data_IF_332607081027
#
_entry.id   IF_332607081027
#
_cell.length_a   1.000
_cell.length_b   1.000
_cell.length_c   1.000
_cell.angle_alpha   90.00
_cell.angle_beta   90.00
_cell.angle_gamma   90.00
#
_symmetry.space_group_name_H-M   'P 1'
#
loop_
_entity.id
_entity.type
_entity.pdbx_description
1 polymer ?
#
# COMPACT_ATOMS: atom_id res chain seq x y z
N UNK A 1 53.39 37.57 -35.22
CA UNK A 1 52.31 37.92 -33.87
C UNK A 1 50.95 36.86 -33.95
N UNK A 2 50.87 35.90 -33.77
CA UNK A 2 49.80 35.52 -33.73
C UNK A 2 49.30 34.61 -32.49
N UNK A 3 48.45 35.55 -31.45
CA UNK A 3 47.86 34.86 -30.43
C UNK A 3 46.88 34.24 -30.63
N UNK A 4 46.85 32.91 -30.04
CA UNK A 4 45.61 32.06 -30.02
C UNK A 4 44.65 32.62 -28.75
N UNK A 5 43.34 32.61 -29.28
CA UNK A 5 42.83 32.62 -28.13
C UNK A 5 41.58 31.37 -27.85
N UNK A 6 41.84 30.09 -27.09
CA UNK A 6 41.00 29.04 -27.15
C UNK A 6 40.28 29.72 -25.62
N UNK A 7 39.12 30.25 -25.83
CA UNK A 7 38.24 30.28 -24.90
C UNK A 7 37.72 29.28 -24.52
N UNK A 8 37.95 28.79 -23.34
CA UNK A 8 37.13 27.62 -22.29
C UNK A 8 35.98 27.26 -22.61
N UNK A 9 35.50 26.52 -23.71
CA UNK A 9 33.90 26.05 -23.94
C UNK A 9 33.30 25.08 -22.63
N UNK A 10 34.70 24.63 -21.81
CA UNK A 10 34.11 23.37 -21.11
C UNK A 10 33.34 23.63 -20.07
N UNK A 11 33.41 24.58 -19.35
CA UNK A 11 32.23 24.71 -18.49
C UNK A 11 31.06 24.83 -17.88
N UNK A 12 30.21 25.84 -19.01
CA UNK A 12 28.88 26.18 -19.58
C UNK A 12 27.95 24.61 -19.60
N UNK A 13 28.42 23.31 -20.46
CA UNK A 13 27.83 22.73 -20.76
C UNK A 13 27.13 21.33 -19.78
N UNK A 14 27.97 21.68 -18.65
CA UNK A 14 28.22 20.43 -17.67
C UNK A 14 27.19 20.85 -16.83
N UNK A 15 27.20 21.95 -16.68
CA UNK A 15 26.02 22.43 -15.63
C UNK A 15 24.62 22.64 -15.27
N UNK A 16 24.36 22.84 -17.10
CA UNK A 16 23.19 22.70 -17.98
C UNK A 16 22.47 21.12 -17.73
N UNK A 17 23.45 20.31 -18.05
CA UNK A 17 22.60 18.59 -18.25
C UNK A 17 22.48 18.34 -16.69
N UNK A 18 23.31 18.91 -15.52
CA UNK A 18 22.73 18.68 -14.38
C UNK A 18 21.17 19.25 -13.93
N UNK A 19 20.87 19.74 -14.44
CA UNK A 19 19.81 20.65 -13.79
C UNK A 19 18.33 19.61 -14.45
N UNK A 20 18.50 19.25 -15.81
CA UNK A 20 17.41 18.52 -16.29
C UNK A 20 16.88 17.36 -15.75
N UNK A 21 17.36 16.94 -14.50
CA UNK A 21 17.36 15.23 -13.76
C UNK A 21 16.51 15.46 -12.77
N UNK A 22 16.06 16.62 -12.45
CA UNK A 22 15.28 16.77 -11.14
C UNK A 22 13.83 17.19 -11.72
N UNK A 23 13.38 15.93 -11.77
CA UNK A 23 11.83 15.88 -12.23
C UNK A 23 11.63 14.79 -11.35
N UNK A 24 10.54 15.48 -9.77
CA UNK A 24 9.90 14.50 -8.40
C UNK A 24 8.81 13.13 -9.07
N UNK A 25 9.44 12.70 -10.19
CA UNK A 25 8.63 11.51 -9.51
C UNK A 25 9.18 10.74 -8.81
N UNK A 26 8.76 11.15 -7.44
CA UNK A 26 8.22 10.73 -6.03
C UNK A 26 6.84 9.72 -6.03
N UNK A 27 7.00 8.55 -6.16
CA UNK A 27 5.79 7.52 -5.82
C UNK A 27 5.78 7.79 -4.30
N UNK A 28 4.99 8.18 -4.06
CA UNK A 28 4.29 8.67 -2.78
C UNK A 28 3.73 6.92 -2.23
N UNK A 29 4.46 6.53 -1.50
CA UNK A 29 3.69 5.06 -0.99
C UNK A 29 3.21 5.35 -0.06
N UNK A 30 1.88 5.11 0.49
CA UNK A 30 0.84 5.43 1.41
C UNK A 30 1.04 3.91 1.70
N UNK A 31 1.09 3.94 3.34
CA UNK A 31 1.16 3.11 4.23
C UNK A 31 0.39 3.14 5.14
N UNK A 32 -0.41 1.99 5.28
CA UNK A 32 -1.49 1.68 7.11
C UNK A 32 -0.70 0.59 8.06
N UNK A 33 -0.93 0.54 9.21
CA UNK A 33 -0.77 -0.39 9.89
C UNK A 33 -2.25 -0.63 10.64
N UNK A 34 -2.51 -1.96 11.02
CA UNK A 34 -4.01 -1.82 11.59
C UNK A 34 -4.08 -2.87 12.75
N UNK A 35 -4.91 -3.21 13.32
CA UNK A 35 -5.23 -4.09 14.10
C UNK A 35 -6.89 -4.53 13.78
N UNK A 36 -7.18 -6.07 14.05
CA UNK A 36 -8.45 -6.17 14.26
C UNK A 36 -8.47 -7.21 15.27
N UNK A 37 -10.34 -7.75 15.44
CA UNK A 37 -10.59 -8.84 15.82
C UNK A 37 -11.37 -9.27 15.24
N UNK A 38 -11.27 -10.79 15.02
CA UNK A 38 -11.94 -11.58 14.17
C UNK A 38 -13.32 -11.84 14.62
N UNK A 39 -14.47 -11.67 14.39
CA UNK A 39 -16.00 -11.13 14.67
C UNK A 39 -16.47 -12.58 14.05
N UNK A 40 -16.08 -13.71 13.02
CA UNK A 40 -17.00 -14.57 12.36
C UNK A 40 -16.17 -15.24 11.43
N UNK A 41 -15.74 -16.67 11.69
CA UNK A 41 -15.38 -17.32 10.21
C UNK A 41 -16.71 -17.75 10.13
N UNK A 42 -16.02 -18.99 8.15
CA UNK A 42 -17.03 -19.61 8.10
C UNK A 42 -16.17 -20.55 7.10
N UNK A 43 -16.81 -21.73 7.13
CA UNK A 43 -15.97 -22.78 6.55
C UNK A 43 -16.91 -23.59 5.50
N UNK A 44 -16.44 -23.63 4.13
CA UNK A 44 -16.98 -23.93 3.43
C UNK A 44 -16.05 -25.19 2.72
N UNK A 45 -17.45 -26.55 2.24
CA UNK A 45 -16.92 -27.82 1.48
C UNK A 45 -17.80 -27.79 0.64
N UNK A 46 -17.19 -28.21 -0.83
CA UNK A 46 -18.38 -28.95 -1.83
C UNK A 46 -19.71 -27.90 -1.67
N UNK A 47 -19.83 -26.57 -1.44
CA UNK A 47 -20.64 -25.99 -1.72
C UNK A 47 -21.71 -26.11 -0.52
N UNK A 48 -21.40 -26.63 0.57
CA UNK A 48 -21.87 -26.38 1.77
C UNK A 48 -21.27 -25.73 3.30
N UNK A 49 -21.86 -24.97 3.38
CA UNK A 49 -20.48 -24.00 4.29
C UNK A 49 -21.61 -23.72 5.57
N UNK A 50 -21.08 -23.39 6.95
CA UNK A 50 -21.82 -22.76 8.01
C UNK A 50 -20.45 -21.92 8.92
N UNK A 51 -21.08 -21.12 9.79
CA UNK A 51 -20.03 -20.44 10.92
C UNK A 51 -19.37 -21.34 11.75
N UNK A 52 -18.40 -21.28 11.64
CA UNK A 52 -17.31 -22.14 12.78
C UNK A 52 -16.90 -21.18 14.25
N UNK A 53 -15.93 -21.85 15.05
CA UNK A 53 -15.67 -20.88 15.88
C UNK A 53 -13.34 -21.18 14.97
N UNK A 54 -13.17 -22.07 14.68
CA UNK A 54 -12.05 -22.02 13.78
C UNK A 54 -12.15 -22.73 12.06
N UNK A 55 -11.15 -22.70 11.51
CA UNK A 55 -11.16 -22.90 10.10
C UNK A 55 -9.31 -22.49 9.95
N UNK A 56 -8.86 -23.95 9.18
CA UNK A 56 -7.64 -23.68 8.45
C UNK A 56 -7.53 -24.25 7.31
N UNK A 57 -6.59 -23.63 6.41
CA UNK A 57 -6.53 -23.99 4.90
C UNK A 57 -5.07 -23.64 4.58
N UNK A 58 -4.54 -24.43 4.11
CA UNK A 58 -3.25 -23.98 3.94
C UNK A 58 -2.19 -23.59 4.78
N UNK A 59 -2.22 -23.72 5.86
CA UNK A 59 -1.66 -23.42 7.12
C UNK A 59 -2.32 -22.13 7.60
N UNK A 60 -3.05 -21.26 6.78
CA UNK A 60 -4.24 -20.38 7.49
C UNK A 60 -4.86 -20.31 8.26
N UNK A 61 -4.91 -20.85 9.67
CA UNK A 61 -5.49 -20.94 10.98
C UNK A 61 -6.28 -19.67 11.14
N UNK A 62 -7.99 -19.67 11.30
CA UNK A 62 -8.95 -18.39 11.70
C UNK A 62 -9.32 -18.81 12.94
N UNK A 63 -9.68 -17.90 13.85
CA UNK A 63 -10.69 -18.17 14.69
C UNK A 63 -11.33 -17.11 15.26
N UNK A 64 -12.36 -17.20 15.68
CA UNK A 64 -13.07 -16.19 16.37
C UNK A 64 -12.16 -15.75 17.74
N UNK A 65 -12.75 -14.37 17.36
CA UNK A 65 -12.13 -13.46 18.57
C UNK A 65 -10.23 -13.29 18.55
N UNK A 66 -9.91 -13.64 17.34
CA UNK A 66 -8.64 -13.85 17.22
C UNK A 66 -8.12 -12.74 16.75
N UNK A 67 -6.86 -12.24 17.01
CA UNK A 67 -6.32 -10.69 16.97
C UNK A 67 -5.73 -10.55 15.78
N UNK A 68 -5.93 -9.62 14.44
CA UNK A 68 -5.17 -9.69 13.48
C UNK A 68 -4.38 -8.62 13.66
N UNK A 69 -3.28 -8.41 13.41
CA UNK A 69 -2.08 -7.23 13.11
C UNK A 69 -1.63 -7.27 11.33
N UNK A 70 -1.63 -6.22 10.94
CA UNK A 70 -1.27 -6.49 9.23
C UNK A 70 -0.83 -4.98 9.13
N UNK A 71 -0.38 -4.44 7.60
CA UNK A 71 -0.16 -3.38 7.15
C UNK A 71 -0.90 -3.50 5.70
N UNK A 72 -0.96 -2.24 4.86
CA UNK A 72 -1.10 -1.89 3.81
C UNK A 72 -0.40 -0.96 3.42
N UNK A 73 0.34 -1.29 1.75
CA UNK A 73 0.75 -0.06 1.31
C UNK A 73 0.55 -0.01 -0.37
N UNK A 74 0.53 1.13 -1.30
CA UNK A 74 0.14 1.36 -2.19
C UNK A 74 0.40 2.60 -2.74
N UNK A 75 0.49 2.56 -3.98
CA UNK A 75 1.23 3.88 -4.52
C UNK A 75 0.29 5.08 -5.04
N UNK A 76 0.11 5.87 -3.99
CA UNK A 76 -0.89 7.26 -3.74
C UNK A 76 -1.24 8.37 -5.63
N UNK A 77 0.36 7.94 -5.90
CA UNK A 77 0.49 8.54 -7.47
C UNK A 77 -0.29 8.18 -8.43
N UNK A 78 -0.32 6.74 -8.69
CA UNK A 78 -1.23 5.77 -9.28
C UNK A 78 -2.40 5.52 -8.98
N UNK A 79 -3.51 6.30 -8.36
CA UNK A 79 -4.59 4.95 -7.82
C UNK A 79 -5.17 4.39 -8.72
N UNK A 80 -5.56 2.73 -8.63
CA UNK A 80 -6.04 2.16 -9.35
C UNK A 80 -7.66 2.54 -8.80
N UNK A 81 -8.79 3.13 -10.05
CA UNK A 81 -9.81 3.43 -10.32
C UNK A 81 -10.55 3.99 -9.01
N UNK A 82 -10.84 5.13 -8.93
CA UNK A 82 -11.89 5.70 -8.59
C UNK A 82 -13.54 4.96 -8.88
N UNK A 83 -14.21 4.26 -8.51
CA UNK A 83 -15.45 3.27 -9.01
C UNK A 83 -16.28 4.22 -9.23
N UNK A 84 -16.64 4.90 -10.66
CA UNK A 84 -17.41 5.72 -11.08
C UNK A 84 -18.39 4.57 -12.06
N UNK A 85 -19.79 4.79 -11.36
CA UNK A 85 -20.82 3.57 -11.88
C UNK A 85 -20.94 3.59 -13.52
N UNK A 86 -20.10 2.35 -14.04
CA UNK A 86 -20.43 2.03 -15.46
C UNK A 86 -19.07 1.52 -15.86
N UNK A 87 -18.11 1.49 -15.50
CA UNK A 87 -16.71 1.00 -16.03
C UNK A 87 -15.71 0.14 -15.81
N UNK A 88 -15.63 -0.60 -15.34
CA UNK A 88 -14.25 -1.59 -14.52
C UNK A 88 -12.90 -1.37 -15.98
N UNK A 89 -11.82 -0.54 -15.80
CA UNK A 89 -10.90 -0.51 -16.99
C UNK A 89 -9.62 -1.29 -15.57
N UNK A 90 -9.75 -2.67 -16.02
CA UNK A 90 -8.49 -3.57 -15.07
C UNK A 90 -6.59 -2.88 -15.64
N UNK A 91 -6.66 -1.95 -16.24
CA UNK A 91 -5.84 -2.10 -17.17
C UNK A 91 -4.33 -1.62 -16.61
N UNK A 92 -4.69 -0.79 -15.60
CA UNK A 92 -3.55 0.12 -14.52
C UNK A 92 -3.87 0.05 -13.18
N UNK A 93 -3.81 -1.01 -12.52
CA UNK A 93 -4.05 -0.95 -11.28
C UNK A 93 -2.70 -1.17 -10.46
N UNK A 94 -2.24 0.02 -9.71
CA UNK A 94 -1.36 0.13 -8.63
C UNK A 94 -0.73 -1.61 -7.97
N UNK A 95 0.43 -1.23 -7.62
CA UNK A 95 0.86 -2.26 -6.70
C UNK A 95 0.55 -1.98 -5.57
N UNK A 96 -0.59 -2.96 -4.78
CA UNK A 96 -1.04 -2.83 -3.56
C UNK A 96 -0.29 -3.74 -2.92
N UNK A 97 0.23 -4.22 -1.97
CA UNK A 97 0.90 -4.77 -0.78
C UNK A 97 0.30 -4.87 0.48
N UNK A 98 -0.73 -5.87 0.44
CA UNK A 98 -1.27 -6.37 2.39
C UNK A 98 -0.73 -7.29 3.05
N UNK A 99 -0.32 -6.87 4.27
CA UNK A 99 0.39 -8.30 4.89
C UNK A 99 -0.10 -8.09 6.02
N UNK A 100 -0.39 -9.28 6.86
CA UNK A 100 -1.86 -9.33 7.94
C UNK A 100 -1.14 -10.95 8.61
N UNK A 101 -1.53 -10.90 10.02
CA UNK A 101 -0.54 -12.08 10.87
C UNK A 101 -2.07 -12.32 11.42
N UNK A 102 -2.30 -13.53 11.91
CA UNK A 102 -3.30 -13.78 13.41
C UNK A 102 -2.59 -14.01 14.05
N UNK A 103 -3.06 -13.44 15.38
CA UNK A 103 -1.92 -13.59 16.88
C UNK A 103 -1.87 -15.51 17.29
N UNK A 104 -3.07 -16.28 16.72
CA UNK A 104 -3.42 -17.45 17.38
C UNK A 104 -2.01 -19.06 16.04
N UNK A 105 -1.08 -18.06 15.12
CA UNK A 105 -0.46 -18.92 14.42
C UNK A 105 0.89 -18.15 13.20
N UNK A 106 1.80 -18.62 12.65
CA UNK A 106 2.63 -18.06 11.85
C UNK A 106 1.61 -17.58 10.24
N UNK A 107 1.15 -16.99 10.45
CA UNK A 107 0.56 -16.70 8.99
C UNK A 107 1.08 -14.73 8.35
N UNK A 108 1.98 -15.24 7.85
CA UNK A 108 2.10 -14.17 7.13
C UNK A 108 1.52 -13.75 5.84
N UNK A 109 0.59 -13.35 5.44
CA UNK A 109 -0.26 -12.81 4.52
C UNK A 109 0.81 -11.85 3.73
N UNK A 110 0.97 -11.84 2.54
CA UNK A 110 2.15 -10.82 1.61
C UNK A 110 1.58 -10.65 0.40
N UNK A 111 0.78 -9.93 0.02
CA UNK A 111 0.10 -10.23 -1.54
C UNK A 111 1.21 -9.05 -2.48
N UNK A 112 1.24 -9.71 -3.50
CA UNK A 112 1.88 -9.27 -4.75
C UNK A 112 0.94 -9.01 -5.42
N UNK A 113 -0.18 -9.16 -5.74
CA UNK A 113 -1.14 -8.83 -7.13
C UNK A 113 -2.16 -7.48 -7.09
N UNK A 114 -2.50 -7.26 -7.98
CA UNK A 114 -3.51 -6.08 -8.19
C UNK A 114 -4.55 -6.01 -7.11
N UNK A 115 -4.57 -4.39 -6.57
CA UNK A 115 -5.78 -4.11 -5.91
C UNK A 115 -6.60 -3.44 -6.25
N UNK A 116 -7.28 -3.10 -5.62
CA UNK A 116 -8.35 -2.04 -5.72
C UNK A 116 -8.37 -0.83 -4.27
N UNK A 117 -8.25 0.37 -4.60
CA UNK A 117 -9.10 1.33 -3.57
C UNK A 117 -9.59 2.23 -4.19
N UNK A 118 -11.29 2.04 -3.22
CA UNK A 118 -12.42 2.50 -3.43
C UNK A 118 -12.49 3.78 -2.81
N UNK A 119 -13.31 4.87 -3.46
CA UNK A 119 -13.39 5.93 -2.30
C UNK A 119 -15.15 6.16 -3.27
N UNK A 120 -15.92 6.37 -2.56
CA UNK A 120 -17.11 6.28 -2.24
C UNK A 120 -17.73 7.79 -1.85
N UNK A 121 -18.28 9.13 -2.14
CA UNK A 121 -18.48 10.34 -1.62
C UNK A 121 -20.11 10.27 -1.95
N UNK A 122 -20.64 9.95 -1.56
CA UNK A 122 -22.49 10.06 -1.97
C UNK A 122 -23.44 10.35 -0.75
N UNK A 123 -24.20 10.94 -1.24
CA UNK A 123 -25.41 11.91 -0.18
C UNK A 123 -26.10 10.43 0.22
N UNK A 124 -25.86 10.56 1.86
CA UNK A 124 -26.50 9.87 2.49
C UNK A 124 -25.48 8.00 2.67
N UNK A 125 -24.51 7.89 2.07
CA UNK A 125 -23.53 7.26 1.78
C UNK A 125 -22.21 7.39 1.22
N UNK A 126 -20.80 7.55 2.07
CA UNK A 126 -19.93 7.00 2.25
C UNK A 126 -19.04 5.53 2.90
N UNK A 127 -17.95 5.42 1.33
CA UNK A 127 -17.37 4.34 1.27
C UNK A 127 -15.67 4.23 1.12
N UNK A 128 -15.37 3.64 2.19
CA UNK A 128 -14.24 3.65 1.36
C UNK A 128 -13.37 2.07 1.45
N UNK A 129 -13.01 1.30 0.23
CA UNK A 129 -12.50 0.08 0.77
C UNK A 129 -10.73 -0.50 -0.44
N UNK A 130 -10.33 -0.95 0.54
CA UNK A 130 -9.32 -1.39 -0.04
C UNK A 130 -8.95 -2.88 0.00
N UNK A 131 -8.88 -3.15 -1.23
CA UNK A 131 -9.08 -4.78 -1.59
C UNK A 131 -7.64 -5.01 -2.33
N UNK A 132 -7.68 -6.32 -1.91
CA UNK A 132 -6.64 -7.38 -2.60
C UNK A 132 -7.22 -8.97 -2.82
N UNK A 133 -6.84 -9.49 -4.36
CA UNK A 133 -6.78 -10.29 -4.49
C UNK A 133 -5.72 -11.06 -4.63
N UNK A 134 -5.39 -12.63 -4.51
CA UNK A 134 -4.47 -13.13 -4.29
C UNK A 134 -4.70 -14.75 -4.59
N UNK A 135 -3.63 -15.48 -5.48
CA UNK A 135 -2.68 -16.13 -5.91
C UNK A 135 -2.08 -17.19 -5.15
N UNK A 136 -2.04 -17.77 -4.53
CA UNK A 136 -0.70 -18.47 -3.66
C UNK A 136 -0.41 -18.94 -4.97
N UNK A 137 0.93 -18.10 -5.63
CA UNK A 137 2.14 -18.63 -6.34
C UNK A 137 3.19 -19.02 -6.09
N UNK A 138 2.90 -20.73 -6.51
CA UNK A 138 4.10 -21.43 -5.76
C UNK A 138 3.73 -22.93 -5.57
N UNK A 139 3.58 -22.67 -4.05
CA UNK A 139 3.49 -24.24 -3.46
C UNK A 139 2.07 -25.26 -3.31
N UNK A 140 1.33 -23.88 -3.61
CA UNK A 140 -0.17 -24.09 -4.25
C UNK A 140 -0.66 -24.21 -4.75
N UNK A 141 -0.43 -24.08 -6.00
CA UNK A 141 -1.17 -23.17 -7.06
C UNK A 141 -2.83 -23.50 -7.31
N UNK A 142 -3.44 -24.27 -6.23
CA UNK A 142 -4.68 -24.81 -6.40
C UNK A 142 -5.53 -23.86 -5.32
N UNK A 143 -4.70 -23.31 -4.53
CA UNK A 143 -5.24 -21.96 -3.98
C UNK A 143 -5.24 -20.62 -3.95
N UNK A 144 -6.47 -20.14 -4.14
CA UNK A 144 -6.43 -18.75 -4.12
C UNK A 144 -7.00 -17.95 -3.06
N UNK A 145 -6.82 -16.96 -2.63
CA UNK A 145 -7.42 -15.72 -1.31
C UNK A 145 -7.63 -14.43 -1.75
N UNK A 146 -7.94 -13.44 -0.73
CA UNK A 146 -7.84 -12.15 -0.73
C UNK A 146 -8.49 -11.82 0.69
N UNK A 147 -7.99 -10.53 0.67
CA UNK A 147 -8.23 -9.91 2.14
C UNK A 147 -8.44 -8.61 1.75
N UNK A 148 -9.66 -7.89 2.22
CA UNK A 148 -9.87 -6.18 2.34
C UNK A 148 -10.19 -5.69 3.89
N UNK A 149 -10.03 -4.30 3.67
CA UNK A 149 -10.21 -3.27 4.62
C UNK A 149 -11.65 -2.46 4.15
N UNK A 150 -12.53 -2.35 4.67
CA UNK A 150 -13.79 -1.49 4.14
C UNK A 150 -14.24 -0.47 5.82
N UNK A 151 -14.73 0.99 5.63
CA UNK A 151 -14.80 1.81 5.74
C UNK A 151 -16.32 2.23 5.04
N UNK A 152 -17.75 2.08 5.94
CA UNK A 152 -18.57 2.52 5.64
C UNK A 152 -19.53 3.48 6.72
N UNK A 153 -19.69 4.58 5.65
CA UNK A 153 -20.66 5.73 7.00
C UNK A 153 -22.05 5.77 5.92
N UNK A 154 -23.06 5.54 6.97
CA UNK A 154 -24.43 5.83 6.38
C UNK A 154 -25.11 6.82 6.21
N UNK A 155 -24.32 7.92 7.21
CA UNK A 155 -24.31 9.25 6.96
C UNK A 155 -24.06 9.90 5.82
N UNK A 156 -22.89 9.78 5.07
CA UNK A 156 -22.70 10.61 4.32
C UNK A 156 -21.82 11.73 4.42
N UNK A 157 -21.14 11.49 5.66
CA UNK A 157 -20.36 13.13 6.38
C UNK A 157 -19.25 12.59 6.64
N UNK A 158 -18.99 11.07 6.60
CA UNK A 158 -17.63 11.23 6.40
C UNK A 158 -16.30 11.70 5.63
N UNK A 159 -16.42 11.75 4.74
CA UNK A 159 -15.83 11.95 3.51
C UNK A 159 -16.26 13.65 2.83
N UNK A 160 -15.26 14.33 2.70
CA UNK A 160 -15.78 15.47 1.88
C UNK A 160 -15.30 15.61 0.55
N UNK A 161 -14.57 14.64 0.15
CA UNK A 161 -14.71 14.21 -1.27
C UNK A 161 -14.46 13.06 -1.85
N UNK A 162 -14.54 12.21 -3.26
CA UNK A 162 -13.83 11.49 -3.29
C UNK A 162 -12.54 10.87 -3.58
N UNK A 163 -11.55 11.90 -3.01
CA UNK A 163 -10.08 11.38 -2.60
C UNK A 163 -10.01 10.81 -1.70
N UNK A 164 -8.68 9.87 -1.82
CA UNK A 164 -8.37 8.81 -0.25
C UNK A 164 -7.69 10.14 0.35
N UNK A 165 -8.41 10.15 1.49
CA UNK A 165 -8.41 10.79 2.78
C UNK A 165 -6.88 10.20 3.32
N UNK A 166 -6.14 11.41 3.60
CA UNK A 166 -4.80 11.45 3.59
C UNK A 166 -4.14 10.84 5.58
N UNK A 167 -5.56 10.91 6.22
CA UNK A 167 -5.78 10.13 7.42
C UNK A 167 -7.22 9.34 7.30
N UNK A 168 -6.97 8.23 8.24
CA UNK A 168 -8.66 7.75 8.35
C UNK A 168 -8.93 7.43 9.74
N UNK A 169 -10.16 8.32 9.86
CA UNK A 169 -10.06 8.24 11.16
C UNK A 169 -11.32 6.95 11.67
N UNK A 170 -10.49 6.07 12.15
CA UNK A 170 -11.38 4.64 12.97
C UNK A 170 -12.19 4.88 13.62
N UNK A 171 -12.36 6.23 14.77
CA UNK A 171 -13.09 6.78 15.68
C UNK A 171 -14.03 7.19 15.45
N UNK A 172 -14.59 7.65 14.36
CA UNK A 172 -15.64 8.44 13.33
C UNK A 172 -16.93 7.86 13.68
N UNK A 173 -17.76 8.55 14.58
CA UNK A 173 -19.35 7.95 15.00
C UNK A 173 -19.84 8.03 13.68
N UNK A 174 -20.36 6.34 14.05
CA UNK A 174 -21.43 5.94 12.66
C UNK A 174 -20.18 5.08 12.10
N UNK A 175 -18.71 4.95 12.00
CA UNK A 175 -18.23 4.58 10.83
C UNK A 175 -18.07 3.15 10.77
N UNK A 176 -18.46 2.42 9.79
CA UNK A 176 -18.21 0.67 10.27
C UNK A 176 -16.98 0.50 9.61
N UNK A 177 -16.08 0.12 10.22
CA UNK A 177 -14.66 -0.78 10.00
C UNK A 177 -14.64 -2.00 10.30
N UNK A 178 -14.02 -2.71 8.87
CA UNK A 178 -14.28 -4.33 9.10
C UNK A 178 -13.09 -4.93 8.26
N UNK A 179 -12.44 -5.91 8.26
CA UNK A 179 -11.49 -6.43 7.53
C UNK A 179 -12.08 -7.44 7.24
N UNK A 180 -12.34 -8.15 5.96
CA UNK A 180 -12.82 -9.24 5.26
C UNK A 180 -11.72 -10.35 4.45
N UNK A 181 -11.68 -11.33 4.60
CA UNK A 181 -10.67 -12.00 3.54
C UNK A 181 -11.15 -13.77 3.46
N UNK A 182 -10.72 -14.55 2.76
CA UNK A 182 -10.33 -15.92 2.59
C UNK A 182 -9.76 -16.33 1.83
N UNK A 183 -9.63 -17.78 1.97
CA UNK A 183 -9.23 -18.93 1.02
C UNK A 183 -9.95 -19.80 0.78
N UNK A 184 -9.46 -20.06 -0.90
CA UNK A 184 -10.35 -21.27 -1.73
C UNK A 184 -9.70 -21.98 -1.92
N UNK A 185 -9.61 -23.70 -2.03
CA UNK A 185 -9.12 -24.38 -2.39
C UNK A 185 -9.62 -25.46 -3.46
N UNK A 186 -9.23 -25.19 -5.07
CA UNK A 186 -9.92 -25.54 -6.38
C UNK A 186 -10.02 -27.17 -6.14
N UNK A 187 -9.43 -28.02 -5.69
CA UNK A 187 -8.61 -29.21 -5.86
C UNK A 187 -10.37 -30.27 -4.77
N UNK A 188 -10.61 -29.55 -4.09
CA UNK A 188 -11.80 -30.17 -3.14
C UNK A 188 -12.94 -29.25 -2.45
N UNK A 189 -12.94 -28.04 -3.52
CA UNK A 189 -14.01 -27.03 -3.27
C UNK A 189 -14.19 -26.93 -1.76
N UNK A 190 -12.81 -26.51 -1.16
CA UNK A 190 -12.64 -26.17 0.75
C UNK A 190 -12.49 -25.06 0.81
N UNK A 191 -13.23 -24.02 1.36
CA UNK A 191 -12.91 -22.95 1.37
C UNK A 191 -13.11 -22.06 2.72
N UNK A 192 -12.34 -20.79 3.37
CA UNK A 192 -12.49 -20.59 4.67
C UNK A 192 -12.63 -18.59 4.75
N UNK A 193 -13.14 -18.41 5.06
CA UNK A 193 -13.59 -16.80 5.47
C UNK A 193 -13.69 -16.49 6.82
N UNK A 194 -13.42 -15.04 6.97
CA UNK A 194 -13.25 -14.39 7.89
C UNK A 194 -13.64 -13.18 7.69
N UNK A 195 -14.51 -12.27 8.91
CA UNK A 195 -14.56 -11.20 9.11
C UNK A 195 -14.05 -10.64 10.00
N UNK A 196 -13.77 -9.62 10.57
CA UNK A 196 -13.47 -8.67 11.57
C UNK A 196 -13.64 -7.36 11.67
N UNK A 197 -14.11 -6.89 13.10
CA UNK A 197 -13.96 -5.50 13.24
C UNK A 197 -12.59 -4.59 12.98
N UNK A 198 -12.00 -3.73 12.95
CA UNK A 198 -10.76 -2.78 13.03
C UNK A 198 -10.94 -2.24 13.86
N UNK A 199 -10.17 -2.69 14.54
CA UNK A 199 -9.87 -2.03 16.70
C UNK A 199 -8.72 -0.36 16.43
N UNK A 200 -8.47 -0.86 15.62
CA UNK A 200 -6.95 0.50 14.91
C UNK A 200 -6.76 0.19 13.45
N UNK A 201 -6.28 2.10 12.69
CA UNK A 201 -5.70 2.15 11.72
C UNK A 201 -5.33 3.14 12.04
N UNK A 202 -3.49 2.86 11.22
CA UNK A 202 -2.63 4.11 11.64
C UNK A 202 -1.95 4.51 10.64
N UNK A 203 -1.75 5.79 10.00
CA UNK A 203 -1.27 6.21 8.40
C UNK A 203 0.91 6.15 8.98
N UNK A 204 1.76 5.04 8.71
CA UNK A 204 3.13 5.05 9.25
C UNK A 204 3.19 6.41 8.02
N UNK A 205 3.99 7.32 9.08
CA UNK A 205 4.26 8.43 8.69
C UNK A 205 5.76 7.76 7.87
N UNK A 206 5.87 8.01 6.51
CA UNK A 206 7.12 7.58 5.83
C UNK A 206 8.78 8.56 7.02
N UNK A 207 9.79 7.63 7.23
CA UNK A 207 10.64 8.40 7.71
C UNK A 207 10.93 9.40 6.36
N UNK A 208 11.41 10.73 7.19
CA UNK A 208 11.72 11.30 5.84
C UNK A 208 13.48 10.94 5.09
N UNK A 209 12.77 10.31 4.33
CA UNK A 209 13.96 9.91 3.07
C UNK A 209 14.34 11.23 2.43
N UNK A 210 15.75 11.85 2.86
CA UNK A 210 16.63 12.51 2.35
C UNK A 210 16.47 12.89 1.00
N UNK A 211 15.76 14.40 0.92
CA UNK A 211 14.95 14.26 -0.31
C UNK A 211 15.99 14.26 -1.05
N UNK A 212 16.18 14.29 -2.63
CA UNK A 212 17.11 14.24 -3.72
C UNK A 212 18.31 15.60 -3.25
N UNK A 213 17.51 16.69 -2.89
CA UNK A 213 18.18 18.15 -2.83
C UNK A 213 18.88 18.04 -1.46
N UNK A 214 19.02 17.06 -0.91
CA UNK A 214 19.97 16.51 0.61
C UNK A 214 21.22 15.88 -0.18
N UNK A 215 20.42 14.86 -0.97
CA UNK A 215 21.49 14.36 -1.69
C UNK A 215 22.49 15.11 -2.03
N UNK A 216 22.27 16.22 -3.08
CA UNK A 216 23.24 16.89 -4.01
C UNK A 216 23.86 17.56 -2.99
N UNK A 217 22.98 18.37 -1.92
CA UNK A 217 23.81 19.34 -0.93
C UNK A 217 24.99 18.61 -0.53
N UNK A 218 24.55 17.62 0.01
CA UNK A 218 25.68 16.51 0.74
C UNK A 218 26.75 16.39 -0.46
N UNK A 219 26.32 15.95 -1.70
CA UNK A 219 27.74 15.72 -2.63
C UNK A 219 28.39 17.39 -3.11
N UNK A 220 27.27 18.53 -3.39
CA UNK A 220 28.51 19.57 -3.28
C UNK A 220 28.93 19.95 -1.62
N UNK A 221 28.81 19.56 -0.81
CA UNK A 221 29.47 19.88 0.25
C UNK A 221 31.05 19.11 0.25
N UNK A 222 30.93 17.67 -0.06
CA UNK A 222 31.75 16.40 -0.43
C UNK A 222 32.64 16.99 -1.70
N UNK A 223 32.14 17.40 -2.72
CA UNK A 223 33.20 18.51 -3.62
C UNK A 223 33.46 19.49 -3.14
N UNK A 224 33.25 20.50 -2.21
CA UNK A 224 33.63 21.47 -2.22
C UNK A 224 34.82 21.35 -0.88
N UNK A 225 34.30 20.17 -0.09
CA UNK A 225 35.86 19.59 0.42
C UNK A 225 36.76 19.58 0.24
N UNK A 226 37.07 18.66 -1.22
CA UNK A 226 37.92 17.94 -1.74
C UNK A 226 38.79 18.85 -2.50
N UNK A 227 37.90 20.25 -3.23
CA UNK A 227 37.92 21.38 -4.19
C UNK A 227 39.42 21.91 -2.82
N UNK A 228 38.99 21.70 -1.81
CA UNK A 228 39.66 22.57 -0.97
C UNK A 228 41.32 21.39 -0.29
N UNK A 229 41.04 20.67 -0.48
CA UNK A 229 42.08 20.09 0.16
C UNK A 229 43.29 19.46 -0.86
N UNK A 230 42.61 19.43 -2.24
CA UNK A 230 43.87 19.53 -3.67
C UNK A 230 44.50 20.82 -3.35
N UNK A 231 44.04 21.90 -2.92
CA UNK A 231 44.60 23.23 -3.08
C UNK A 231 45.61 23.24 -2.48
N UNK A 232 45.45 22.41 -0.55
CA UNK A 232 46.33 22.93 0.32
C UNK A 232 47.38 21.99 -0.12
N UNK A 233 47.26 20.64 -1.16
CA UNK A 233 48.51 19.97 -1.20
C UNK A 233 49.27 20.57 -2.26
N UNK A 234 49.06 21.16 -3.25
CA UNK A 234 49.86 22.30 -4.12
C UNK A 234 50.38 23.47 -3.37
N UNK A 235 50.23 24.08 -2.15
CA UNK A 235 50.83 25.04 -1.66
C UNK A 235 51.62 24.43 -0.78
#
# INVERSE_FOLDING_TARGET
MTWTSKMNAGVGAVALALLSAAAPTHAETVTYTFTAVVDRVMALSKGQGGYVDSAELAGHRMAVNDQLTGRISFDAANPSSFFDYGTFSLSTLPTFNMEYSFKSGLNNYASAYMGAVTVVNAVGSDSISLDNTNYEGGAQPDVSGGAGLGFNDASGTYLDSTALPSTLDTAYKGLVSTIGGGWYRQSDEYGVSFWGTLTSIQRVQASAVPEPESALLMLAGLGAIGAAALRQRRA
#
